data_IF_451311387646
#
_entry.id   IF_451311387646
#
_cell.length_a   1.000
_cell.length_b   1.000
_cell.length_c   1.000
_cell.angle_alpha   90.00
_cell.angle_beta   90.00
_cell.angle_gamma   90.00
#
_symmetry.space_group_name_H-M   'P 1'
#
loop_
_entity.id
_entity.type
_entity.pdbx_description
1 polymer ?
#
# COMPACT_ATOMS: atom_id res chain seq x y z
N UNK A 1 67.78 -40.64 25.97
CA UNK A 1 67.41 -39.84 26.92
C UNK A 1 65.87 -38.86 26.45
N UNK A 2 64.49 -39.08 26.32
CA UNK A 2 63.92 -38.34 27.59
C UNK A 2 63.42 -36.97 26.65
N UNK A 3 61.97 -36.97 26.84
CA UNK A 3 61.31 -35.51 26.58
C UNK A 3 60.43 -35.80 25.24
N UNK A 4 59.15 -36.29 25.33
CA UNK A 4 57.60 -36.01 25.74
C UNK A 4 57.21 -34.78 24.97
N UNK A 5 56.20 -34.63 23.75
CA UNK A 5 54.61 -34.97 24.20
C UNK A 5 54.36 -33.28 24.45
N UNK A 6 53.48 -32.95 23.39
CA UNK A 6 52.14 -32.63 23.53
C UNK A 6 51.49 -31.40 22.46
N UNK A 7 50.50 -32.39 21.25
CA UNK A 7 49.10 -32.13 21.15
C UNK A 7 48.56 -30.53 21.04
N UNK A 8 48.21 -29.68 19.58
CA UNK A 8 47.11 -29.37 20.15
C UNK A 8 46.32 -29.17 18.90
N UNK A 9 44.74 -29.95 18.37
CA UNK A 9 44.04 -29.94 17.99
C UNK A 9 43.40 -28.79 17.47
N UNK A 10 43.31 -28.23 16.29
CA UNK A 10 42.63 -26.73 15.57
C UNK A 10 41.61 -27.21 14.88
N UNK A 11 40.60 -27.22 15.04
CA UNK A 11 39.12 -27.33 14.17
C UNK A 11 39.03 -25.31 13.89
N UNK A 12 38.38 -25.69 12.93
CA UNK A 12 37.94 -23.97 12.70
C UNK A 12 37.03 -23.92 11.33
N UNK A 13 36.10 -24.12 10.92
CA UNK A 13 34.73 -23.48 9.91
C UNK A 13 34.82 -23.24 8.51
N UNK A 14 35.05 -24.33 7.37
CA UNK A 14 34.38 -23.98 6.27
C UNK A 14 32.92 -22.86 6.80
N UNK A 15 32.70 -21.89 6.36
CA UNK A 15 32.20 -20.87 6.43
C UNK A 15 30.79 -21.21 5.45
N UNK A 16 29.87 -22.17 5.25
CA UNK A 16 28.89 -21.95 4.62
C UNK A 16 28.28 -20.62 4.10
N UNK A 17 28.36 -20.31 3.22
CA UNK A 17 28.32 -18.95 2.58
C UNK A 17 27.13 -19.26 1.35
N UNK A 18 25.68 -19.54 2.22
CA UNK A 18 24.94 -20.18 1.79
C UNK A 18 24.01 -18.71 1.68
N UNK A 19 24.27 -17.88 0.58
CA UNK A 19 23.85 -16.74 0.31
C UNK A 19 22.34 -16.51 0.49
N UNK A 20 21.70 -16.32 1.84
CA UNK A 20 20.05 -16.61 1.68
C UNK A 20 19.94 -15.01 0.89
N UNK A 21 19.95 -15.72 -0.49
CA UNK A 21 19.19 -14.40 -1.38
C UNK A 21 17.83 -15.05 -1.00
N UNK A 22 16.96 -14.04 -0.33
CA UNK A 22 16.00 -13.01 0.22
C UNK A 22 15.59 -13.06 -1.77
N UNK A 23 14.76 -13.88 -1.94
CA UNK A 23 13.93 -13.81 -3.14
C UNK A 23 12.65 -12.81 -2.34
N UNK A 24 12.70 -11.99 -2.97
CA UNK A 24 11.24 -11.11 -2.66
C UNK A 24 10.73 -11.52 -3.96
N UNK A 25 9.83 -12.48 -3.54
CA UNK A 25 8.70 -12.90 -4.44
C UNK A 25 7.72 -11.54 -4.74
N UNK A 26 8.03 -11.76 -6.09
CA UNK A 26 6.59 -10.13 -6.44
C UNK A 26 5.96 -10.17 -6.22
N UNK A 27 4.50 -9.84 -5.18
CA UNK A 27 3.25 -10.10 -4.76
C UNK A 27 2.75 -9.84 -5.66
N UNK A 28 2.07 -10.30 -6.42
CA UNK A 28 0.91 -10.62 -7.83
C UNK A 28 -0.22 -9.87 -7.40
N UNK A 29 -0.78 -9.39 -8.21
CA UNK A 29 -2.22 -8.19 -7.92
C UNK A 29 -2.95 -10.08 -8.02
N UNK A 30 -3.83 -9.48 -6.88
CA UNK A 30 -5.07 -10.67 -7.16
C UNK A 30 -6.28 -9.85 -7.20
N UNK A 31 -6.46 -8.59 -6.93
CA UNK A 31 -8.31 -8.06 -7.51
C UNK A 31 -7.49 -6.33 -6.81
N UNK A 32 -8.39 -5.77 -7.18
CA UNK A 32 -8.61 -3.90 -7.31
C UNK A 32 -9.75 -3.36 -6.79
N UNK A 33 -9.58 -2.63 -6.08
CA UNK A 33 -10.81 -1.27 -4.74
C UNK A 33 -11.24 -0.79 -6.64
N UNK A 34 -12.59 -0.82 -7.01
CA UNK A 34 -13.00 -0.23 -7.94
C UNK A 34 -13.91 0.39 -7.35
N UNK A 35 -14.73 0.34 -5.74
CA UNK A 35 -15.16 1.28 -5.39
C UNK A 35 -14.73 1.59 -3.80
N UNK A 36 -14.76 2.89 -3.13
CA UNK A 36 -14.14 2.94 -2.04
C UNK A 36 -15.38 4.15 -1.75
N UNK A 37 -15.67 4.46 -0.68
CA UNK A 37 -16.49 4.76 0.43
C UNK A 37 -16.07 5.18 1.92
N UNK A 38 -16.42 6.29 2.25
CA UNK A 38 -16.00 6.55 3.84
C UNK A 38 -14.56 5.99 4.47
N UNK A 39 -14.25 5.73 5.71
CA UNK A 39 -13.49 5.46 6.07
C UNK A 39 -13.38 3.55 5.74
N UNK A 40 -12.33 3.44 4.56
CA UNK A 40 -11.66 2.00 4.48
C UNK A 40 -10.31 1.65 4.62
N UNK A 41 -10.18 0.80 5.17
CA UNK A 41 -8.41 0.78 5.49
C UNK A 41 -8.05 -0.41 4.85
N UNK A 42 -6.62 -0.18 4.81
CA UNK A 42 -5.89 -1.72 4.11
C UNK A 42 -4.94 -2.00 5.42
N UNK A 43 -4.41 -3.41 5.82
CA UNK A 43 -2.58 -3.34 6.05
C UNK A 43 -2.31 -4.31 5.21
N UNK A 44 -1.29 -4.06 4.34
CA UNK A 44 -1.18 -4.41 3.17
C UNK A 44 0.62 -5.36 3.29
N UNK A 45 0.27 -6.16 2.63
CA UNK A 45 1.24 -7.65 3.00
C UNK A 45 3.05 -6.89 2.35
N UNK A 46 2.88 -5.90 1.66
CA UNK A 46 4.13 -5.40 1.19
C UNK A 46 4.28 -3.92 1.84
N UNK A 47 3.54 -3.60 2.61
CA UNK A 47 3.64 -2.36 3.78
C UNK A 47 2.44 -2.62 4.58
N UNK A 48 2.89 -3.13 5.29
CA UNK A 48 2.52 -3.16 7.01
C UNK A 48 1.78 -2.29 7.71
N UNK A 49 0.40 -2.14 8.08
CA UNK A 49 0.12 -1.11 9.02
C UNK A 49 -0.79 -0.76 8.19
N UNK A 50 -2.17 -0.42 9.02
CA UNK A 50 -3.48 -0.06 8.73
C UNK A 50 -3.17 1.16 8.07
N UNK A 51 -3.01 1.59 7.30
CA UNK A 51 -3.61 2.43 5.80
C UNK A 51 -5.25 3.03 5.01
N UNK A 52 -5.36 4.41 4.73
CA UNK A 52 -6.52 4.61 3.90
C UNK A 52 -6.36 3.75 2.79
N UNK A 53 -7.41 3.11 2.31
CA UNK A 53 -7.74 2.85 0.97
C UNK A 53 -7.87 3.90 -0.01
N UNK A 54 -7.60 3.58 -1.51
CA UNK A 54 -7.31 4.32 -2.44
C UNK A 54 -8.51 3.42 -3.66
N UNK A 55 -9.07 4.40 -4.36
CA UNK A 55 -9.65 4.19 -5.19
C UNK A 55 -8.51 3.45 -6.46
N UNK A 56 -8.69 2.30 -7.14
CA UNK A 56 -7.85 1.29 -8.31
C UNK A 56 -6.74 0.97 -7.31
N UNK A 57 -6.66 0.74 -5.83
CA UNK A 57 -5.53 0.37 -5.08
C UNK A 57 -6.11 -1.27 -5.37
N UNK A 58 -4.46 -1.76 -5.43
CA UNK A 58 -4.23 -3.44 -5.89
C UNK A 58 -4.00 -3.99 -4.80
N UNK A 59 -4.85 -5.42 -4.43
CA UNK A 59 -4.61 -6.18 -3.58
C UNK A 59 -4.16 -7.20 -3.87
N UNK A 60 -3.19 -7.61 -3.18
CA UNK A 60 -2.38 -8.98 -2.77
C UNK A 60 -2.82 -10.14 -2.34
N UNK A 61 -1.97 -11.24 -2.46
CA UNK A 61 -2.53 -12.11 -1.31
C UNK A 61 -2.33 -11.73 0.39
N UNK A 62 -2.87 -11.95 1.23
CA UNK A 62 -2.73 -12.09 2.52
C UNK A 62 -3.60 -10.52 2.86
N UNK A 63 -3.40 -9.46 2.03
CA UNK A 63 -3.71 -7.90 2.50
C UNK A 63 -5.38 -8.29 3.42
N UNK A 64 -5.03 -7.55 4.38
CA UNK A 64 -6.61 -7.38 5.48
C UNK A 64 -6.97 -5.71 5.36
N UNK A 65 -8.36 -6.06 5.08
CA UNK A 65 -9.13 -4.80 4.82
C UNK A 65 -10.46 -4.72 6.08
N UNK A 66 -10.76 -3.35 6.32
CA UNK A 66 -11.16 -3.01 7.43
C UNK A 66 -12.55 -2.01 6.65
N UNK A 67 -13.57 -2.00 7.05
CA UNK A 67 -14.70 -0.54 6.56
C UNK A 67 -15.29 -0.39 7.99
N UNK A 68 -15.34 0.75 7.99
CA UNK A 68 -15.45 2.02 9.55
C UNK A 68 -17.25 2.13 9.20
N UNK A 69 -18.10 3.00 9.87
CA UNK A 69 -18.91 3.13 9.96
C UNK A 69 -19.69 4.22 8.96
N UNK A 70 -20.63 4.18 8.38
CA UNK A 70 -20.53 5.29 6.80
C UNK A 70 -19.88 4.61 5.63
N UNK A 71 -18.76 3.25 5.50
CA UNK A 71 -18.25 3.17 4.65
C UNK A 71 -19.38 2.07 3.77
N UNK A 72 -18.14 1.64 2.50
CA UNK A 72 -18.68 0.91 1.57
C UNK A 72 -17.70 0.64 0.79
N UNK A 73 -17.12 -0.89 0.41
CA UNK A 73 -16.17 -1.24 -0.18
C UNK A 73 -16.83 -1.98 -1.58
N UNK A 74 -15.59 -1.76 -2.52
CA UNK A 74 -16.27 -3.01 -3.69
C UNK A 74 -14.46 -3.16 -4.53
N UNK A 75 -14.97 -4.23 -4.27
CA UNK A 75 -13.63 -5.25 -5.19
C UNK A 75 -13.69 -6.26 -6.07
N UNK A 76 -13.06 -5.75 -7.37
CA UNK A 76 -13.09 -6.86 -8.41
C UNK A 76 -11.70 -7.22 -8.15
N UNK A 77 -12.17 -8.79 -8.26
CA UNK A 77 -11.29 -9.60 -8.69
C UNK A 77 -10.68 -10.44 -10.19
N UNK A 78 -9.32 -10.67 -10.51
CA UNK A 78 -9.11 -10.67 -12.02
C UNK A 78 -9.45 -11.39 -12.54
N UNK A 79 -10.50 -12.68 -11.94
CA UNK A 79 -11.33 -13.34 -12.44
C UNK A 79 -12.65 -12.85 -12.54
N UNK A 80 -13.14 -11.59 -12.55
CA UNK A 80 -13.87 -11.03 -12.72
C UNK A 80 -15.17 -11.32 -11.19
N UNK A 81 -14.60 -12.21 -10.63
CA UNK A 81 -15.47 -12.20 -9.29
C UNK A 81 -15.42 -10.99 -8.68
N UNK A 82 -16.61 -10.34 -7.97
CA UNK A 82 -16.76 -9.27 -7.31
C UNK A 82 -17.45 -9.42 -5.59
N UNK A 83 -16.79 -8.75 -4.16
CA UNK A 83 -17.78 -8.87 -3.46
C UNK A 83 -17.42 -6.99 -3.39
N UNK A 84 -18.83 -6.67 -2.77
CA UNK A 84 -19.28 -4.96 -2.04
C UNK A 84 -19.12 -5.89 -0.56
N UNK A 85 -18.50 -4.87 0.44
CA UNK A 85 -18.12 -4.93 1.70
C UNK A 85 -19.18 -3.80 2.04
N UNK A 86 -20.31 -3.85 3.06
CA UNK A 86 -20.59 -2.90 4.10
C UNK A 86 -19.66 -2.53 4.65
N UNK A 87 -20.19 -1.69 5.78
CA UNK A 87 -19.98 -0.73 7.26
C UNK A 87 -19.38 -1.66 8.22
N UNK A 88 -18.57 -1.67 9.10
CA UNK A 88 -18.05 -2.37 9.89
C UNK A 88 -17.82 -3.73 9.55
N UNK A 89 -16.93 -4.01 8.52
CA UNK A 89 -16.59 -5.28 8.32
C UNK A 89 -15.04 -5.50 7.97
N UNK A 90 -14.82 -6.72 8.65
CA UNK A 90 -13.54 -7.19 8.47
C UNK A 90 -13.11 -8.19 7.81
N UNK A 91 -12.05 -8.49 6.79
CA UNK A 91 -12.12 -9.47 6.19
C UNK A 91 -10.26 -9.42 5.87
N UNK A 92 -9.76 -11.01 5.49
CA UNK A 92 -8.35 -10.99 4.88
C UNK A 92 -8.96 -11.51 2.93
N UNK A 93 -8.04 -11.19 2.12
CA UNK A 93 -7.66 -11.87 0.99
C UNK A 93 -7.12 -12.54 0.63
N UNK A 94 -6.79 -14.14 0.56
CA UNK A 94 -6.26 -15.04 0.04
C UNK A 94 -6.56 -15.26 -1.08
N UNK A 95 -6.05 -14.97 -2.11
CA UNK A 95 -5.89 -15.56 -3.33
C UNK A 95 -4.70 -15.92 -4.33
N UNK A 96 -4.77 -17.20 -4.69
CA UNK A 96 -3.43 -17.71 -5.10
C UNK A 96 -3.85 -17.75 -6.65
N UNK A 97 -3.11 -17.11 -8.01
CA UNK A 97 -3.15 -17.62 -9.33
C UNK A 97 -2.39 -18.75 -9.82
N UNK A 98 -3.32 -19.70 -9.96
CA UNK A 98 -3.42 -21.09 -10.41
C UNK A 98 -2.22 -21.17 -12.31
N UNK A 99 -3.54 -20.93 -12.62
CA UNK A 99 -2.93 -20.26 -14.34
C UNK A 99 -3.75 -19.25 -14.44
N UNK A 100 -3.14 -18.41 -16.06
CA UNK A 100 -3.74 -17.20 -16.40
C UNK A 100 -4.82 -17.30 -16.17
N UNK A 101 -5.87 -16.16 -15.72
CA UNK A 101 -6.88 -16.01 -15.26
C UNK A 101 -8.01 -16.52 -14.69
N UNK A 102 -7.52 -17.43 -13.78
CA UNK A 102 -7.27 -18.66 -12.86
C UNK A 102 -7.00 -18.06 -11.43
N UNK A 103 -7.95 -18.13 -10.42
CA UNK A 103 -8.04 -17.71 -8.80
C UNK A 103 -8.63 -18.85 -8.31
N UNK A 104 -8.06 -18.82 -7.33
CA UNK A 104 -8.26 -20.32 -5.88
C UNK A 104 -8.52 -19.03 -5.33
N UNK A 105 -9.64 -18.57 -4.53
CA UNK A 105 -10.07 -17.29 -3.73
C UNK A 105 -10.51 -17.86 -2.56
N UNK A 106 -10.13 -17.39 -1.36
CA UNK A 106 -10.79 -17.69 0.15
C UNK A 106 -10.80 -16.29 0.67
N UNK A 107 -12.19 -16.18 0.99
CA UNK A 107 -12.09 -14.87 1.47
C UNK A 107 -12.29 -15.72 3.30
N UNK A 108 -11.40 -14.76 4.13
CA UNK A 108 -11.30 -14.91 5.50
C UNK A 108 -12.40 -13.61 6.50
N UNK A 109 -13.59 -13.88 6.64
CA UNK A 109 -14.49 -12.65 7.11
C UNK A 109 -14.26 -12.72 8.51
N UNK A 110 -14.16 -12.18 9.58
CA UNK A 110 -14.30 -11.73 11.02
C UNK A 110 -15.90 -11.43 11.61
N UNK A 111 -16.30 -10.22 10.89
CA UNK A 111 -17.23 -9.84 10.75
C UNK A 111 -18.10 -8.87 10.19
N UNK A 112 -18.76 -8.58 10.26
CA UNK A 112 -19.70 -7.56 9.44
C UNK A 112 -20.35 -8.64 7.71
N UNK A 113 -20.87 -7.60 6.98
CA UNK A 113 -21.77 -7.59 5.74
C UNK A 113 -21.02 -8.32 4.41
N UNK A 114 -21.01 -8.61 3.57
CA UNK A 114 -20.27 -8.30 2.12
C UNK A 114 -21.56 -9.38 1.27
N UNK A 115 -21.85 -8.98 0.07
CA UNK A 115 -22.36 -9.70 -1.33
C UNK A 115 -21.33 -9.63 -2.16
N UNK A 116 -21.34 -11.02 -2.40
CA UNK A 116 -20.28 -11.76 -3.29
C UNK A 116 -20.82 -12.30 -4.89
N UNK A 117 -20.39 -12.27 -5.89
CA UNK A 117 -20.89 -12.68 -7.30
C UNK A 117 -19.20 -12.83 -7.82
N UNK A 118 -19.70 -14.31 -7.81
CA UNK A 118 -18.71 -15.03 -8.72
C UNK A 118 -18.82 -15.64 -9.92
N UNK A 119 -17.68 -15.39 -10.85
CA UNK A 119 -17.93 -15.70 -12.20
C UNK A 119 -17.70 -17.50 -12.42
N UNK A 120 -18.49 -17.95 -13.26
CA UNK A 120 -18.82 -19.21 -13.46
C UNK A 120 -17.02 -20.06 -13.68
N UNK A 121 -16.82 -20.75 -12.91
CA UNK A 121 -15.44 -21.44 -13.41
C UNK A 121 -14.71 -20.99 -12.02
N UNK A 122 -14.90 -20.23 -11.15
CA UNK A 122 -14.05 -20.02 -10.17
C UNK A 122 -14.22 -20.72 -9.26
N UNK A 123 -12.86 -21.00 -8.68
CA UNK A 123 -12.90 -21.44 -7.19
C UNK A 123 -12.78 -20.21 -6.01
N UNK A 124 -14.13 -20.35 -5.13
CA UNK A 124 -14.57 -19.18 -4.67
C UNK A 124 -15.07 -19.98 -2.97
N UNK A 125 -14.30 -19.61 -2.06
CA UNK A 125 -14.47 -20.58 -0.95
C UNK A 125 -14.54 -18.72 0.00
N UNK A 126 -15.28 -18.76 1.15
CA UNK A 126 -15.94 -17.81 2.50
C UNK A 126 -15.75 -18.72 3.72
N UNK A 127 -14.66 -17.92 4.41
CA UNK A 127 -14.78 -18.68 5.98
C UNK A 127 -14.56 -17.60 6.86
N UNK A 128 -15.89 -18.28 7.42
CA UNK A 128 -16.15 -17.34 9.01
C UNK A 128 -16.06 -17.83 10.17
N UNK A 129 -15.84 -17.67 11.44
CA UNK A 129 -16.03 -18.06 12.60
C UNK A 129 -16.23 -19.60 12.56
N UNK A 130 -17.95 -19.65 12.15
CA UNK A 130 -18.63 -20.98 12.37
C UNK A 130 -18.95 -21.73 11.06
N UNK A 131 -18.38 -21.44 9.65
CA UNK A 131 -18.52 -21.83 8.52
C UNK A 131 -17.73 -21.82 7.95
N UNK A 132 -17.83 -22.36 6.49
CA UNK A 132 -17.64 -22.33 5.25
C UNK A 132 -18.32 -21.99 4.27
N UNK A 133 -18.42 -21.24 3.63
CA UNK A 133 -19.15 -20.74 2.32
C UNK A 133 -18.89 -21.65 0.65
N UNK A 134 -18.69 -22.65 -0.11
CA UNK A 134 -17.87 -23.02 -0.93
C UNK A 134 -18.93 -23.11 -2.52
N UNK A 135 -18.49 -22.09 -3.30
CA UNK A 135 -19.28 -21.88 -4.42
C UNK A 135 -18.39 -21.95 -5.72
N UNK A 136 -19.62 -21.91 -6.93
CA UNK A 136 -19.07 -21.96 -8.19
C UNK A 136 -20.22 -20.88 -8.77
N UNK A 137 -20.12 -19.71 -9.50
CA UNK A 137 -20.64 -19.16 -10.06
C UNK A 137 -21.96 -18.93 -9.20
N UNK A 138 -22.16 -18.09 -8.67
CA UNK A 138 -23.16 -18.05 -7.40
C UNK A 138 -23.09 -16.54 -7.08
N UNK A 139 -24.46 -15.85 -6.96
CA UNK A 139 -24.12 -14.66 -6.03
C UNK A 139 -25.14 -14.70 -4.57
N UNK A 140 -24.84 -14.52 -3.66
CA UNK A 140 -25.32 -14.35 -2.34
C UNK A 140 -24.52 -13.27 -1.42
N UNK A 141 -25.42 -12.83 -0.48
CA UNK A 141 -25.07 -12.48 0.81
C UNK A 141 -24.69 -13.18 1.67
N UNK A 142 -23.97 -12.80 2.57
CA UNK A 142 -23.04 -13.73 3.67
C UNK A 142 -22.91 -12.02 5.03
N UNK A 143 -23.57 -11.89 6.34
CA UNK A 143 -23.47 -11.70 7.29
C UNK A 143 -22.58 -12.75 8.18
N UNK A 144 -22.03 -11.95 9.13
CA UNK A 144 -21.20 -12.09 10.10
C UNK A 144 -21.29 -10.86 11.23
N UNK A 145 -22.51 -11.74 12.41
CA UNK A 145 -22.56 -11.34 13.75
C UNK A 145 -21.23 -11.09 14.68
N UNK A 146 -20.83 -10.26 15.85
CA UNK A 146 -20.25 -10.14 16.36
C UNK A 146 -19.77 -11.23 17.24
N UNK A 147 -20.28 -12.42 17.66
CA UNK A 147 -20.69 -13.39 18.01
C UNK A 147 -20.04 -14.25 17.15
N UNK A 148 -19.67 -14.42 15.87
CA UNK A 148 -19.53 -15.67 14.69
C UNK A 148 -20.63 -16.32 14.09
N UNK A 149 -22.15 -15.74 14.71
CA UNK A 149 -22.98 -16.46 13.55
C UNK A 149 -22.73 -16.21 12.61
N UNK A 150 -23.24 -16.69 11.68
CA UNK A 150 -23.02 -16.36 10.31
C UNK A 150 -24.20 -16.70 9.37
N UNK A 151 -25.00 -15.54 8.76
CA UNK A 151 -26.15 -15.77 8.04
C UNK A 151 -25.94 -15.97 6.63
N UNK A 152 -26.37 -16.84 5.89
CA UNK A 152 -26.12 -17.02 4.49
C UNK A 152 -27.52 -16.64 3.44
N UNK A 153 -27.73 -15.70 2.50
CA UNK A 153 -28.58 -15.79 1.99
C UNK A 153 -28.50 -16.30 0.45
N UNK A 154 -28.53 -17.44 -0.15
CA UNK A 154 -28.26 -17.11 -1.61
C UNK A 154 -29.43 -16.77 -2.77
N UNK A 155 -28.72 -15.65 -3.55
CA UNK A 155 -29.84 -15.12 -5.06
C UNK A 155 -29.61 -15.54 -6.32
N UNK A 156 -28.61 -16.04 -6.60
CA UNK A 156 -28.52 -16.97 -7.97
C UNK A 156 -27.25 -18.40 -7.81
N UNK A 157 -27.89 -19.21 -7.94
CA UNK A 157 -27.01 -20.91 -7.75
C UNK A 157 -27.64 -21.47 -7.06
N UNK A 158 -26.27 -21.86 -6.38
CA UNK A 158 -26.04 -22.77 -5.05
C UNK A 158 -24.94 -22.80 -4.45
N UNK A 159 -25.14 -22.09 -2.90
CA UNK A 159 -23.75 -22.24 -1.67
C UNK A 159 -23.51 -23.61 -1.25
N UNK A 160 -22.76 -24.33 -1.39
CA UNK A 160 -22.20 -25.70 -0.25
C UNK A 160 -21.90 -24.96 0.90
N UNK A 161 -23.09 -24.87 1.77
CA UNK A 161 -22.34 -24.37 3.64
C UNK A 161 -22.00 -25.39 4.18
N UNK A 162 -21.36 -25.12 4.93
CA UNK A 162 -20.49 -26.38 5.80
C UNK A 162 -20.25 -26.08 7.22
N UNK A 163 -19.57 -26.88 8.14
CA UNK A 163 -18.72 -26.75 9.38
C UNK A 163 -18.25 -27.64 10.03
N UNK A 164 -17.48 -28.01 10.85
CA UNK A 164 -16.93 -29.57 11.59
C UNK A 164 -18.69 -30.70 11.52
N UNK A 165 -19.76 -29.82 11.75
CA UNK A 165 -21.10 -30.79 12.22
C UNK A 165 -22.15 -30.95 11.27
N UNK A 166 -21.89 -30.43 10.57
CA UNK A 166 -23.07 -30.91 8.82
C UNK A 166 -22.43 -29.87 7.85
N UNK A 167 -23.48 -30.51 6.35
CA UNK A 167 -23.39 -29.82 5.19
C UNK A 167 -24.41 -29.79 4.81
N UNK A 168 -25.28 -28.63 4.07
CA UNK A 168 -26.14 -28.42 3.44
C UNK A 168 -25.20 -27.63 2.05
N UNK A 169 -26.82 -27.50 1.28
CA UNK A 169 -26.55 -26.91 -0.08
C UNK A 169 -27.89 -26.12 0.08
N UNK A 170 -27.49 -24.84 -0.12
CA UNK A 170 -28.62 -23.24 -0.01
C UNK A 170 -28.62 -23.27 -1.62
N UNK A 171 -29.98 -23.18 -2.25
CA UNK A 171 -29.71 -23.04 -3.50
C UNK A 171 -30.68 -21.49 -3.37
N UNK A 172 -31.01 -21.11 -5.05
CA UNK A 172 -31.35 -20.12 -4.96
C UNK A 172 -32.62 -19.33 -4.04
N UNK A 173 -33.01 -18.11 -3.95
CA UNK A 173 -33.63 -17.87 -2.99
C UNK A 173 -34.20 -18.58 -1.62
N UNK A 174 -33.30 -18.81 -1.08
CA UNK A 174 -33.12 -19.38 0.32
C UNK A 174 -31.93 -18.90 1.56
N UNK A 175 -32.11 -18.96 2.63
CA UNK A 175 -30.98 -18.51 3.66
C UNK A 175 -30.87 -19.80 4.33
N UNK A 176 -29.80 -19.86 4.85
CA UNK A 176 -29.30 -20.77 6.10
C UNK A 176 -28.17 -20.05 7.13
N UNK A 177 -28.32 -20.45 8.10
CA UNK A 177 -27.84 -19.91 9.52
C UNK A 177 -27.07 -21.02 10.17
N UNK A 178 -26.10 -20.53 10.49
CA UNK A 178 -24.78 -21.54 11.19
C UNK A 178 -23.84 -21.04 12.61
N UNK A 179 -23.92 -21.30 13.44
CA UNK A 179 -23.56 -21.26 15.40
C UNK A 179 -22.91 -22.07 15.52
N UNK A 180 -21.86 -21.52 16.57
CA UNK A 180 -21.45 -22.38 17.25
C UNK A 180 -21.95 -23.47 17.79
N UNK A 181 -21.38 -24.41 17.82
CA UNK A 181 -21.94 -25.80 18.04
C UNK A 181 -22.89 -26.25 17.92
N UNK A 182 -23.25 -25.88 16.66
CA UNK A 182 -24.71 -26.67 15.78
C UNK A 182 -23.94 -26.64 14.31
N UNK A 183 -24.48 -27.56 13.44
CA UNK A 183 -24.62 -27.89 12.38
C UNK A 183 -25.08 -26.42 11.46
N UNK A 184 -24.97 -26.25 10.24
CA UNK A 184 -25.86 -25.37 9.39
C UNK A 184 -27.35 -26.07 9.40
N UNK A 185 -28.15 -24.67 9.83
CA UNK A 185 -29.82 -24.79 9.83
C UNK A 185 -29.58 -25.35 8.58
N UNK A 186 -31.45 -26.31 7.90
CA UNK A 186 -31.29 -26.45 7.07
C UNK A 186 -32.09 -25.14 5.92
N UNK A 187 -31.83 -25.11 4.94
CA UNK A 187 -32.28 -23.80 3.82
C UNK A 187 -33.65 -23.65 3.89
N UNK A 188 -34.16 -22.30 4.46
CA UNK A 188 -35.61 -21.72 4.23
C UNK A 188 -35.74 -20.84 3.16
N UNK A 189 -36.99 -20.90 2.63
CA UNK A 189 -36.84 -19.96 1.21
C UNK A 189 -37.30 -18.39 1.78
N UNK A 190 -36.41 -17.32 0.93
CA UNK A 190 -36.43 -16.14 1.24
C UNK A 190 -37.46 -15.77 0.20
N UNK A 191 -38.19 -14.09 0.96
CA UNK A 191 -39.17 -13.55 -0.22
C UNK A 191 -37.99 -12.53 -0.84
N UNK A 192 -38.27 -12.52 -1.90
CA UNK A 192 -37.51 -11.13 -3.05
C UNK A 192 -37.66 -9.78 -1.55
N UNK A 193 -38.66 -9.52 -1.21
CA UNK A 193 -38.87 -8.24 -0.42
C UNK A 193 -37.72 -8.23 0.79
N UNK A 194 -37.45 -9.50 1.42
CA UNK A 194 -36.23 -9.54 2.30
C UNK A 194 -35.16 -9.17 1.64
N UNK A 195 -34.51 -9.29 0.90
CA UNK A 195 -32.77 -9.56 0.07
C UNK A 195 -32.60 -7.65 0.28
N UNK A 196 -31.71 -7.39 1.30
CA UNK A 196 -30.75 -6.39 1.54
C UNK A 196 -30.90 -5.46 0.46
N UNK A 197 -31.24 -4.60 -0.20
CA UNK A 197 -30.74 -3.41 -1.10
C UNK A 197 -29.61 -2.53 -1.44
N UNK A 198 -29.02 -2.82 -0.15
CA UNK A 198 -27.99 -1.65 -0.01
C UNK A 198 -26.71 -2.24 -1.12
N UNK A 199 -26.73 -3.38 -1.83
CA UNK A 199 -25.64 -4.47 -2.66
C UNK A 199 -25.89 -3.42 -3.87
N UNK A 200 -27.03 -2.38 -4.26
CA UNK A 200 -27.29 -2.14 -5.37
C UNK A 200 -27.53 0.03 -4.74
N UNK A 201 -27.76 -0.06 -3.50
CA UNK A 201 -27.77 1.66 -3.22
C UNK A 201 -26.01 1.89 -3.18
N UNK A 202 -25.24 2.10 -3.66
CA UNK A 202 -23.69 2.93 -3.33
C UNK A 202 -23.95 3.85 -4.16
N UNK A 203 -24.99 4.68 -3.62
CA UNK A 203 -24.70 6.30 -4.50
C UNK A 203 -23.94 7.10 -3.31
N UNK A 204 -22.59 7.33 -4.38
CA UNK A 204 -21.66 8.45 -3.07
C UNK A 204 -22.30 9.87 -3.43
N UNK A 205 -22.33 10.03 -2.16
CA UNK A 205 -23.19 11.48 -2.06
C UNK A 205 -22.23 12.40 -2.53
N UNK A 206 -21.00 12.31 -2.04
CA UNK A 206 -19.48 13.65 -1.94
C UNK A 206 -18.77 12.66 -2.44
N UNK A 207 -17.62 13.38 -2.94
CA UNK A 207 -16.26 13.16 -3.16
C UNK A 207 -15.21 14.18 -2.95
N UNK A 208 -14.33 13.36 -1.83
CA UNK A 208 -12.99 14.18 -2.04
C UNK A 208 -12.13 14.79 -2.94
N UNK A 209 -11.65 16.01 -3.52
CA UNK A 209 -10.32 16.37 -4.08
C UNK A 209 -9.62 17.22 -3.23
N UNK A 210 -8.24 16.46 -3.71
CA UNK A 210 -7.46 17.29 -3.15
C UNK A 210 -6.06 17.75 -4.38
N UNK A 211 -6.12 19.23 -4.03
CA UNK A 211 -5.07 20.18 -4.95
C UNK A 211 -4.14 20.94 -4.27
N UNK A 212 -2.64 20.73 -4.83
CA UNK A 212 -1.66 21.63 -4.00
C UNK A 212 -2.03 23.36 -4.81
N UNK A 213 -1.98 24.06 -3.72
CA UNK A 213 -2.42 25.39 -4.02
C UNK A 213 -1.67 26.21 -4.90
N UNK A 214 -0.58 25.84 -5.10
CA UNK A 214 0.46 26.15 -6.16
C UNK A 214 0.99 24.57 -6.64
N UNK A 215 0.60 24.66 -7.85
CA UNK A 215 1.24 23.53 -8.94
C UNK A 215 2.76 23.29 -8.84
N UNK A 216 2.97 22.37 -9.51
CA UNK A 216 4.44 21.99 -9.64
C UNK A 216 5.20 20.90 -8.64
N UNK A 217 6.61 20.67 -8.90
CA UNK A 217 7.26 19.67 -7.77
C UNK A 217 7.80 20.71 -6.68
N UNK A 218 7.77 20.16 -5.93
CA UNK A 218 8.13 20.94 -4.21
C UNK A 218 9.40 20.64 -3.61
N UNK A 219 9.85 21.30 -2.41
CA UNK A 219 11.41 21.19 -2.46
C UNK A 219 11.50 20.37 -1.11
N UNK A 220 11.61 19.28 -0.88
CA UNK A 220 12.16 18.46 0.27
C UNK A 220 12.40 19.62 1.35
N UNK A 221 11.70 18.98 2.27
CA UNK A 221 11.67 19.78 3.28
C UNK A 221 10.69 21.07 3.69
N UNK A 222 10.39 21.72 2.10
CA UNK A 222 9.87 23.13 2.62
C UNK A 222 8.15 22.60 2.30
N UNK A 223 7.72 23.55 3.40
CA UNK A 223 6.13 23.19 3.47
C UNK A 223 5.76 23.59 2.24
N UNK A 224 3.97 22.74 2.08
CA UNK A 224 3.24 23.72 1.05
C UNK A 224 1.65 23.59 1.53
N UNK A 225 1.17 24.45 0.80
CA UNK A 225 -0.67 24.47 1.02
C UNK A 225 -1.47 22.92 0.59
N UNK A 226 -2.08 22.49 0.88
CA UNK A 226 -3.04 21.25 0.17
C UNK A 226 -4.75 22.31 0.23
N UNK A 227 -5.45 22.39 -0.38
CA UNK A 227 -6.52 22.46 -0.66
C UNK A 227 -7.58 21.30 -0.89
N UNK A 228 -8.57 21.11 -0.04
CA UNK A 228 -9.50 19.82 0.01
C UNK A 228 -10.84 20.25 -0.49
N UNK A 229 -11.56 19.58 -1.35
CA UNK A 229 -12.67 20.09 -1.55
C UNK A 229 -13.87 18.81 -1.24
N UNK A 230 -15.11 18.77 -1.32
CA UNK A 230 -15.78 18.34 -1.19
C UNK A 230 -17.07 18.88 -2.36
N UNK A 231 -16.73 17.41 -3.19
CA UNK A 231 -17.93 17.86 -4.64
C UNK A 231 -19.17 16.69 -4.28
N UNK A 232 -20.69 17.32 -4.98
CA UNK A 232 -21.34 16.64 -5.20
C UNK A 232 -21.10 15.49 -6.24
N UNK A 233 -22.32 14.64 -6.60
CA UNK A 233 -22.18 13.38 -7.84
C UNK A 233 -22.18 13.92 -8.89
N UNK A 234 -22.95 15.37 -9.24
CA UNK A 234 -22.60 16.58 -10.57
C UNK A 234 -21.50 17.33 -10.26
N UNK A 235 -20.71 17.16 -9.24
CA UNK A 235 -19.12 17.81 -9.14
C UNK A 235 -19.16 19.00 -8.89
N UNK A 236 -20.70 19.65 -8.12
CA UNK A 236 -20.45 21.05 -7.74
C UNK A 236 -19.93 21.27 -6.14
N UNK A 237 -19.97 22.10 -5.87
CA UNK A 237 -19.33 22.15 -4.85
C UNK A 237 -20.56 21.71 -3.33
N UNK A 238 -20.03 21.07 -2.48
CA UNK A 238 -21.07 20.14 -1.80
C UNK A 238 -20.61 21.18 -0.39
N UNK A 239 -21.57 21.90 -0.51
CA UNK A 239 -21.72 23.59 0.93
C UNK A 239 -22.49 22.43 2.06
N UNK A 240 -23.53 21.55 2.21
CA UNK A 240 -23.49 20.79 2.79
C UNK A 240 -22.46 19.47 3.82
N UNK A 241 -21.86 19.14 3.27
CA UNK A 241 -20.39 18.60 3.15
C UNK A 241 -19.56 19.17 4.56
N UNK A 242 -19.92 18.47 6.57
CA UNK A 242 -19.11 19.48 7.39
C UNK A 242 -18.92 18.63 7.93
N UNK A 243 -18.59 17.33 7.41
CA UNK A 243 -17.57 16.18 8.37
C UNK A 243 -16.11 16.69 8.33
N UNK A 244 -15.38 16.01 9.44
CA UNK A 244 -14.20 15.85 9.60
C UNK A 244 -13.60 14.71 8.40
N UNK A 245 -12.74 15.01 7.86
CA UNK A 245 -11.60 14.23 7.15
C UNK A 245 -10.47 13.51 8.06
N UNK A 246 -9.79 12.92 7.32
CA UNK A 246 -8.87 12.18 7.60
C UNK A 246 -8.30 12.41 6.56
N UNK A 247 -6.89 12.77 6.80
CA UNK A 247 -6.09 12.91 5.53
C UNK A 247 -4.58 12.05 5.94
N UNK A 248 -4.21 11.17 5.12
CA UNK A 248 -2.81 10.23 5.36
C UNK A 248 -1.71 10.96 3.86
N UNK A 249 -0.55 11.39 5.18
CA UNK A 249 0.58 11.38 3.73
C UNK A 249 1.48 9.66 3.86
N UNK A 250 2.12 9.59 2.78
CA UNK A 250 2.53 8.11 2.35
C UNK A 250 4.20 8.87 1.50
N UNK A 251 5.07 8.30 1.83
CA UNK A 251 6.45 7.80 1.66
C UNK A 251 7.39 9.04 1.91
N UNK A 252 7.54 9.45 3.82
CA UNK A 252 7.65 10.56 4.50
C UNK A 252 7.04 11.57 4.08
N UNK A 253 5.73 12.33 3.78
CA UNK A 253 5.14 13.26 4.14
C UNK A 253 4.13 13.12 5.36
N UNK A 254 4.17 14.58 6.00
CA UNK A 254 3.82 14.74 7.14
C UNK A 254 2.90 16.10 6.76
N UNK A 255 2.12 16.15 7.45
CA UNK A 255 0.56 16.80 7.21
C UNK A 255 0.70 17.95 8.59
N UNK A 256 0.44 18.97 8.63
CA UNK A 256 -0.05 19.77 9.82
C UNK A 256 -1.36 20.91 9.25
N UNK A 257 -2.43 20.98 10.51
CA UNK A 257 -3.58 21.98 10.42
C UNK A 257 -3.30 23.29 11.31
N UNK A 258 -2.26 23.34 11.97
CA UNK A 258 -2.34 24.28 12.54
C UNK A 258 -1.18 25.44 11.91
N UNK A 259 -0.81 26.09 10.77
CA UNK A 259 0.01 26.08 10.24
C UNK A 259 1.36 26.32 10.13
N UNK A 260 1.78 25.03 10.68
CA UNK A 260 3.28 24.14 10.77
C UNK A 260 4.08 24.08 11.69
N UNK A 261 2.75 24.19 12.96
CA UNK A 261 3.79 24.33 14.29
C UNK A 261 3.77 22.74 14.75
N UNK A 262 2.97 22.11 14.82
CA UNK A 262 2.60 20.27 14.45
C UNK A 262 2.38 19.60 13.52
N UNK A 263 3.52 18.31 13.04
CA UNK A 263 3.53 17.68 11.70
C UNK A 263 3.00 15.82 12.55
N UNK A 264 2.21 15.57 11.62
CA UNK A 264 2.31 13.99 11.79
C UNK A 264 2.15 13.26 10.74
N UNK A 265 1.87 12.12 10.15
CA UNK A 265 1.34 11.65 9.43
C UNK A 265 0.25 10.93 8.88
N UNK A 266 -0.66 11.72 10.15
CA UNK A 266 -1.79 11.71 9.52
C UNK A 266 -2.68 12.68 10.59
N UNK A 267 -3.47 13.15 10.01
CA UNK A 267 -4.49 14.45 10.73
C UNK A 267 -5.71 14.64 10.25
N UNK A 268 -6.73 15.11 11.39
CA UNK A 268 -8.17 15.07 11.05
C UNK A 268 -8.79 16.56 10.48
N UNK A 269 -9.19 17.00 9.57
CA UNK A 269 -9.28 18.30 9.16
C UNK A 269 -10.78 18.24 9.28
N UNK A 270 -11.56 20.09 9.78
CA UNK A 270 -13.13 19.66 9.58
C UNK A 270 -13.21 20.73 8.30
N UNK A 271 -13.87 20.03 7.18
CA UNK A 271 -14.34 20.40 6.44
C UNK A 271 -15.47 21.83 6.55
N UNK A 272 -15.19 23.29 6.04
CA UNK A 272 -16.31 24.15 6.19
C UNK A 272 -16.70 24.56 4.85
N UNK A 273 -17.85 24.53 4.86
CA UNK A 273 -18.65 23.90 3.47
C UNK A 273 -18.08 23.55 2.49
N UNK A 274 -17.98 22.75 2.59
CA UNK A 274 -16.99 21.76 1.88
C UNK A 274 -15.44 21.92 1.86
N UNK A 275 -15.03 23.03 2.44
CA UNK A 275 -13.47 23.10 1.75
C UNK A 275 -12.80 23.23 2.85
N UNK A 276 -11.38 23.08 2.85
CA UNK A 276 -10.43 22.59 4.08
C UNK A 276 -8.90 22.84 3.44
N UNK A 277 -8.19 23.99 4.15
CA UNK A 277 -6.56 24.03 3.46
C UNK A 277 -5.86 23.46 4.99
N UNK A 278 -4.97 22.36 4.40
CA UNK A 278 -3.59 22.42 5.64
C UNK A 278 -2.17 22.26 4.67
N UNK A 279 -1.20 22.32 5.44
CA UNK A 279 0.28 22.24 5.00
C UNK A 279 0.69 20.83 5.01
N UNK A 280 1.43 20.85 3.93
CA UNK A 280 2.13 19.20 4.26
C UNK A 280 3.72 19.81 3.70
N UNK A 281 4.71 18.58 4.18
CA UNK A 281 6.25 18.65 3.73
C UNK A 281 6.51 17.26 3.19
N UNK A 282 7.19 16.83 2.67
CA UNK A 282 7.83 15.89 2.71
C UNK A 282 9.18 15.73 2.60
N UNK A 283 9.88 14.52 3.12
CA UNK A 283 11.14 14.36 3.35
C UNK A 283 12.13 13.59 2.67
N UNK A 284 11.45 13.24 1.73
CA UNK A 284 11.88 11.84 0.35
C UNK A 284 11.92 13.09 -0.90
N UNK A 285 12.76 12.34 -2.23
CA UNK A 285 12.42 12.60 -3.44
C UNK A 285 11.34 12.19 -4.20
N UNK A 286 11.13 12.45 -5.19
CA UNK A 286 10.36 11.93 -5.99
C UNK A 286 8.78 11.44 -5.86
N UNK A 287 8.07 10.72 -6.57
CA UNK A 287 6.47 10.57 -6.19
C UNK A 287 5.84 10.37 -5.01
N UNK A 288 5.10 11.62 -4.42
CA UNK A 288 4.66 11.05 -2.37
C UNK A 288 3.38 11.09 -3.06
N UNK A 289 2.46 10.43 -1.92
CA UNK A 289 0.55 10.55 -2.18
C UNK A 289 0.49 10.88 -0.76
N UNK A 290 -0.70 11.44 -0.85
CA UNK A 290 -1.76 11.92 0.04
C UNK A 290 -3.07 11.59 -0.19
N UNK A 291 -3.68 11.32 0.86
CA UNK A 291 -4.78 10.78 0.54
C UNK A 291 -5.83 11.24 1.62
N UNK A 292 -7.20 11.61 0.95
CA UNK A 292 -8.06 12.03 2.17
C UNK A 292 -9.31 10.56 2.17
N UNK A 293 -9.78 10.80 3.25
CA UNK A 293 -11.58 9.62 3.53
C UNK A 293 -11.63 10.65 4.75
N UNK A 294 -13.06 10.41 3.84
CA UNK A 294 -14.03 10.90 5.12
C UNK A 294 -15.67 10.05 5.09
N UNK A 295 -16.55 10.54 5.72
CA UNK A 295 -17.74 9.97 6.29
C UNK A 295 -18.56 9.81 4.99
N UNK A 296 -19.10 9.23 4.26
CA UNK A 296 -19.66 9.16 3.04
C UNK A 296 -19.47 9.40 1.73
N UNK A 297 -18.12 10.08 1.91
CA UNK A 297 -17.61 10.25 0.40
C UNK A 297 -16.53 9.46 0.11
N UNK A 298 -16.25 9.09 -1.14
CA UNK A 298 -15.28 8.60 -2.08
C UNK A 298 -14.19 9.77 -1.85
N UNK A 299 -12.94 8.64 -1.35
CA UNK A 299 -11.46 9.26 -1.25
C UNK A 299 -11.15 9.87 -2.29
N UNK A 300 -10.43 10.82 -2.40
CA UNK A 300 -9.59 11.83 -2.83
C UNK A 300 -8.24 11.25 -2.77
N UNK A 301 -7.09 11.30 -3.96
CA UNK A 301 -5.75 11.17 -3.76
C UNK A 301 -5.32 12.25 -4.44
N UNK A 302 -3.97 13.02 -3.73
CA UNK A 302 -3.17 13.84 -4.48
C UNK A 302 -1.46 13.53 -4.45
N UNK A 303 -1.13 13.10 -5.76
CA UNK A 303 0.67 12.74 -6.08
C UNK A 303 1.28 14.32 -5.96
N UNK A 304 2.50 14.16 -5.37
CA UNK A 304 3.31 15.50 -5.39
C UNK A 304 4.53 15.12 -5.80
N UNK A 305 5.37 15.51 -6.47
CA UNK A 305 6.52 15.57 -6.80
C UNK A 305 7.76 16.12 -6.04
N UNK A 306 8.20 15.36 -5.66
CA UNK A 306 9.05 16.57 -4.29
C UNK A 306 10.56 16.24 -4.99
N UNK A 307 11.67 17.26 -5.13
CA UNK A 307 12.59 17.44 -5.43
C UNK A 307 13.68 17.74 -4.57
N UNK A 308 14.99 17.68 -4.63
CA UNK A 308 15.98 18.94 -3.76
C UNK A 308 15.72 20.15 -4.45
N UNK A 309 15.67 21.17 -3.27
CA UNK A 309 16.09 22.78 -3.97
C UNK A 309 17.22 22.94 -4.65
N UNK A 310 17.35 23.88 -5.19
CA UNK A 310 18.24 24.66 -6.29
C UNK A 310 19.51 24.54 -5.00
N UNK A 311 19.44 25.14 -4.46
CA UNK A 311 20.15 25.93 -2.96
C UNK A 311 21.40 23.93 -2.77
N UNK A 312 20.31 23.04 -2.45
CA UNK A 312 21.00 22.27 -2.40
C UNK A 312 21.38 21.12 -3.30
N UNK A 313 21.01 21.29 -4.35
CA UNK A 313 21.41 21.08 -5.61
C UNK A 313 22.83 21.45 -5.83
N UNK A 314 23.34 22.84 -6.12
CA UNK A 314 24.39 23.67 -6.05
C UNK A 314 25.03 23.45 -5.22
N UNK A 315 25.20 22.88 -3.94
CA UNK A 315 25.85 22.34 -2.77
C UNK A 315 26.62 21.43 -2.89
N UNK A 316 25.52 20.02 -3.10
CA UNK A 316 25.70 18.80 -3.57
C UNK A 316 27.10 18.78 -5.14
N UNK A 317 26.25 19.24 -6.24
CA UNK A 317 27.01 19.59 -7.49
C UNK A 317 28.58 20.15 -6.84
N UNK A 318 28.68 21.23 -6.12
CA UNK A 318 29.81 22.03 -5.72
C UNK A 318 30.89 20.63 -5.16
N UNK A 319 30.51 19.67 -4.31
CA UNK A 319 31.22 19.28 -3.35
C UNK A 319 31.19 17.67 -4.67
N UNK A 320 30.38 17.19 -5.22
CA UNK A 320 30.68 16.24 -6.39
C UNK A 320 31.89 16.74 -7.60
N UNK A 321 31.95 18.33 -8.08
CA UNK A 321 32.95 18.52 -9.11
C UNK A 321 34.48 18.22 -7.97
N UNK A 322 34.29 19.02 -6.50
CA UNK A 322 35.79 18.71 -5.57
C UNK A 322 36.20 17.13 -5.40
N UNK A 323 35.27 16.52 -5.43
CA UNK A 323 35.03 15.05 -4.80
C UNK A 323 36.22 14.72 -6.27
N UNK A 324 35.42 14.36 -6.81
CA UNK A 324 36.15 13.96 -8.44
C UNK A 324 37.14 14.59 -8.63
N UNK A 325 37.25 15.83 -8.58
CA UNK A 325 38.53 16.40 -9.21
C UNK A 325 39.38 15.68 -8.26
N UNK A 326 39.11 15.02 -7.11
CA UNK A 326 40.36 14.55 -6.19
C UNK A 326 40.86 13.44 -6.47
N UNK A 327 40.00 12.65 -6.72
CA UNK A 327 39.55 11.15 -6.63
C UNK A 327 39.82 10.36 -7.91
N UNK A 328 39.24 11.02 -8.78
CA UNK A 328 38.63 10.48 -10.53
C UNK A 328 39.20 11.71 -11.62
N UNK A 329 40.01 12.45 -11.94
CA UNK A 329 40.49 13.91 -12.54
C UNK A 329 39.85 13.81 -13.86
N UNK A 330 40.44 12.15 -14.66
CA UNK A 330 39.95 12.42 -15.77
C UNK A 330 38.35 11.61 -15.92
N UNK A 331 37.90 11.46 -15.17
CA UNK A 331 36.07 11.22 -15.51
C UNK A 331 35.85 12.79 -14.71
N UNK A 332 36.52 13.73 -13.95
CA UNK A 332 35.90 14.73 -13.81
C UNK A 332 35.78 15.97 -14.88
N UNK A 333 37.43 15.70 -15.71
CA UNK A 333 36.98 16.08 -17.45
C UNK A 333 36.06 15.94 -18.23
N UNK A 334 35.58 14.41 -17.86
CA UNK A 334 34.60 13.75 -18.96
C UNK A 334 33.52 14.06 -19.01
N UNK A 335 32.77 14.50 -17.44
CA UNK A 335 31.79 15.36 -16.84
C UNK A 335 31.72 16.87 -17.15
N UNK A 336 33.03 17.43 -17.41
CA UNK A 336 32.83 18.75 -17.29
C UNK A 336 31.96 19.64 -18.19
N UNK A 337 31.53 21.02 -17.46
CA UNK A 337 30.66 21.79 -17.92
C UNK A 337 29.21 20.92 -17.69
N UNK A 338 28.59 19.70 -17.50
CA UNK A 338 27.83 18.87 -16.94
C UNK A 338 26.96 19.65 -15.74
N UNK A 339 25.51 19.72 -15.41
CA UNK A 339 25.02 20.13 -14.32
C UNK A 339 24.09 18.71 -14.06
N UNK A 340 24.44 18.52 -12.36
CA UNK A 340 23.97 17.56 -11.43
C UNK A 340 22.31 17.28 -11.65
N UNK A 341 21.97 16.75 -12.30
CA UNK A 341 20.56 16.51 -12.52
C UNK A 341 19.87 15.98 -11.20
N UNK A 342 20.33 14.75 -10.13
CA UNK A 342 20.21 13.78 -9.13
C UNK A 342 21.44 13.09 -8.85
N UNK A 343 21.28 12.71 -7.40
CA UNK A 343 22.11 11.64 -7.25
C UNK A 343 21.03 10.74 -5.87
N UNK A 344 22.00 9.53 -6.30
CA UNK A 344 21.26 8.78 -5.13
C UNK A 344 22.01 7.53 -4.96
N UNK A 345 22.12 7.29 -3.71
CA UNK A 345 22.89 5.61 -3.11
C UNK A 345 22.24 4.63 -3.61
N UNK A 346 22.51 3.64 -4.18
CA UNK A 346 21.86 2.36 -4.61
C UNK A 346 22.37 1.59 -3.39
N UNK A 347 23.60 1.36 -2.76
CA UNK A 347 23.73 0.44 -1.80
C UNK A 347 24.77 1.08 -0.28
N UNK A 348 24.31 0.71 0.49
CA UNK A 348 24.91 1.37 1.92
C UNK A 348 23.53 2.27 2.45
N UNK A 349 23.97 3.24 3.86
CA UNK A 349 23.15 3.60 4.06
C UNK A 349 23.86 5.75 3.92
N UNK A 350 22.89 6.89 3.85
CA UNK A 350 22.93 8.20 4.10
C UNK A 350 22.89 8.69 2.83
N UNK A 351 23.60 9.65 2.90
CA UNK A 351 22.66 10.79 1.34
C UNK A 351 24.36 11.24 0.37
N UNK A 352 23.73 11.24 -0.67
CA UNK A 352 25.05 11.79 -1.83
C UNK A 352 25.60 13.04 -1.51
N UNK A 353 25.79 13.97 -0.48
CA UNK A 353 26.31 15.55 0.14
C UNK A 353 27.02 14.26 1.27
N UNK A 354 27.31 13.94 2.12
CA UNK A 354 27.81 13.05 3.15
C UNK A 354 28.75 11.94 2.54
N UNK A 355 28.29 11.37 1.46
CA UNK A 355 29.17 10.61 0.31
C UNK A 355 30.60 11.34 -0.05
N UNK A 356 30.18 12.54 -1.20
CA UNK A 356 30.86 13.57 -1.21
C UNK A 356 31.95 14.07 -0.09
N UNK A 357 31.49 14.56 0.54
CA UNK A 357 32.78 15.18 1.86
C UNK A 357 33.04 13.88 2.46
N UNK A 358 33.09 12.74 2.59
CA UNK A 358 33.82 12.15 3.00
C UNK A 358 34.70 11.42 1.66
N UNK A 359 34.51 11.46 0.51
CA UNK A 359 35.68 11.28 -0.29
C UNK A 359 36.35 12.67 -0.68
N UNK A 360 36.06 14.13 -0.03
CA UNK A 360 37.15 14.93 0.12
C UNK A 360 37.93 14.94 0.83
N UNK A 361 37.28 14.45 2.09
CA UNK A 361 37.99 14.74 3.53
C UNK A 361 39.10 13.01 3.32
N UNK A 362 39.03 12.63 2.15
CA UNK A 362 39.98 10.91 2.39
C UNK A 362 39.61 9.88 3.44
N UNK A 363 38.28 10.20 3.90
CA UNK A 363 37.81 8.71 4.13
C UNK A 363 37.66 7.89 4.06
N UNK A 364 36.55 8.33 2.64
CA UNK A 364 36.45 6.80 1.75
C UNK A 364 36.92 7.54 0.30
N UNK A 365 37.49 6.42 -0.30
CA UNK A 365 37.97 6.22 -1.64
C UNK A 365 37.10 5.52 -2.57
N UNK A 366 37.33 5.59 -3.88
CA UNK A 366 36.77 4.62 -5.21
C UNK A 366 37.64 3.13 -4.64
N UNK A 367 35.98 2.05 -5.21
CA UNK A 367 36.98 0.68 -5.35
C UNK A 367 36.36 0.54 -6.45
N UNK A 368 37.72 0.35 -7.25
CA UNK A 368 37.17 0.23 -8.06
C UNK A 368 37.32 1.11 -9.71
N UNK A 369 37.29 1.07 -10.68
CA UNK A 369 36.54 2.10 -11.75
C UNK A 369 35.57 2.45 -11.73
N UNK A 370 35.06 4.07 -11.95
CA UNK A 370 33.70 4.38 -12.36
C UNK A 370 32.78 3.97 -13.35
N UNK A 371 31.44 3.62 -13.51
CA UNK A 371 30.95 3.14 -14.63
C UNK A 371 30.33 4.38 -15.17
N UNK A 372 30.36 4.64 -16.41
CA UNK A 372 30.25 6.20 -17.31
C UNK A 372 29.08 5.45 -18.32
N UNK A 373 27.68 5.94 -18.11
CA UNK A 373 26.88 5.62 -19.04
C UNK A 373 26.18 7.16 -19.65
N UNK A 374 26.05 7.14 -21.00
CA UNK A 374 25.88 7.96 -21.67
C UNK A 374 24.61 7.89 -22.14
N UNK A 375 23.55 8.70 -22.01
CA UNK A 375 21.90 8.38 -23.08
C UNK A 375 22.21 9.20 -23.70
N UNK A 376 20.89 8.96 -24.92
CA UNK A 376 21.08 9.48 -26.56
C UNK A 376 20.52 10.82 -26.40
N UNK A 377 20.10 11.19 -25.04
CA UNK A 377 19.75 12.66 -24.78
C UNK A 377 20.61 13.89 -24.31
N UNK A 378 21.87 13.26 -24.20
CA UNK A 378 23.25 13.57 -23.82
C UNK A 378 23.51 13.56 -22.36
N UNK A 379 22.30 13.26 -21.30
CA UNK A 379 22.57 13.37 -20.16
C UNK A 379 23.58 11.95 -19.71
N UNK A 380 24.40 11.92 -18.75
CA UNK A 380 25.67 10.98 -18.64
C UNK A 380 24.92 10.55 -16.92
N UNK A 381 25.28 9.55 -17.02
CA UNK A 381 24.89 8.47 -15.75
C UNK A 381 26.85 8.09 -15.27
N UNK A 382 26.70 8.60 -14.36
CA UNK A 382 28.06 7.69 -13.40
C UNK A 382 27.76 7.20 -12.20
N UNK A 383 28.49 5.68 -12.45
CA UNK A 383 28.42 4.85 -11.31
C UNK A 383 29.44 4.54 -10.22
N UNK A 384 29.58 5.35 -8.90
CA UNK A 384 30.75 4.78 -8.07
C UNK A 384 30.43 4.09 -7.28
N UNK A 385 31.64 3.46 -6.80
CA UNK A 385 31.70 2.51 -5.83
C UNK A 385 32.59 2.64 -4.91
N UNK A 386 32.61 2.82 -3.80
CA UNK A 386 33.21 3.61 -2.70
C UNK A 386 33.18 3.20 -1.36
N UNK A 387 34.50 2.63 -0.65
CA UNK A 387 34.58 2.10 0.75
C UNK A 387 35.35 2.91 1.57
N UNK A 388 35.36 2.72 3.02
CA UNK A 388 36.03 3.59 3.77
C UNK A 388 37.74 3.16 3.00
N UNK A 389 38.56 4.60 3.59
CA UNK A 389 40.18 4.32 3.24
C UNK A 389 40.48 3.52 4.76
N UNK A 390 41.67 2.85 4.38
CA UNK A 390 41.86 1.96 5.71
C UNK A 390 42.74 2.87 6.54
N UNK A 391 42.47 3.51 7.30
CA UNK A 391 43.75 4.09 8.65
C UNK A 391 45.08 3.31 8.37
N UNK A 392 46.22 3.81 7.62
CA UNK A 392 47.71 3.52 7.65
C UNK A 392 47.52 3.60 9.14
N UNK A 393 47.51 2.32 9.74
CA UNK A 393 47.55 2.35 11.33
C UNK A 393 49.34 1.97 11.17
N UNK A 394 50.00 3.85 11.46
CA UNK A 394 50.92 4.16 12.26
C UNK A 394 51.84 3.04 13.57
#
# INVERSE_FOLDING_TARGET
MRGAIKIKIFRVFIYLIFGMTVLFGSTRPVAVLNKVVGDVKIDMVTDPGWQAASLGGKLVNGDKLETGTASFGSIMFLDRSMIKVRENTKFTVKSKRTVKRELETDINIAVGEMNVKTTTGSKFKIQTPTSVASVKGTEFNLMVEQDGTTHLTVLEGAVEFMNELGVILATEMTSSTSRAGEGPSSPIAVPQKAIPSWQKKTKEEWRLKMKSVKPGSKDVGAPFDIRINANDSEGNNALGYGEDVSVEGKGGIELSTDGGNSWSSEVTLKLNKGTGILKAKGSEVGKQAIIVSGENSSPGKLVVNMKRSKKAMNKINSKASKALNKIDPDLADKISGKKLKGSTISQGSGNADDVFEQLINGLMQLSGTPEVVESPDGSVKVIMKVKPSQESGD
#
